data_IF_114824032259
#
_entry.id   IF_114824032259
#
_cell.length_a   1.000
_cell.length_b   1.000
_cell.length_c   1.000
_cell.angle_alpha   90.00
_cell.angle_beta   90.00
_cell.angle_gamma   90.00
#
_symmetry.space_group_name_H-M   'P 1'
#
loop_
_entity.id
_entity.type
_entity.pdbx_description
1 polymer ?
#
# COMPACT_ATOMS: atom_id res chain seq x y z
N UNK A 1 -34.61 -17.57 -4.60
CA UNK A 1 -33.46 -18.05 -4.39
C UNK A 1 -32.20 -17.55 -5.25
N UNK A 2 -31.69 -16.54 -5.68
CA UNK A 2 -30.87 -16.27 -5.88
C UNK A 2 -29.20 -15.67 -5.09
N UNK A 3 -29.58 -16.13 -3.92
CA UNK A 3 -28.10 -15.90 -2.93
C UNK A 3 -26.91 -16.89 -2.79
N UNK A 4 -27.11 -18.14 -3.35
CA UNK A 4 -26.38 -19.40 -3.23
C UNK A 4 -25.30 -19.42 -4.22
N UNK A 5 -25.24 -18.87 -5.19
CA UNK A 5 -24.61 -18.74 -6.52
C UNK A 5 -23.64 -17.66 -6.97
N UNK A 6 -23.89 -16.65 -6.04
CA UNK A 6 -23.13 -15.41 -6.22
C UNK A 6 -21.34 -15.54 -5.32
N UNK A 7 -21.50 -16.58 -4.21
CA UNK A 7 -20.54 -16.76 -2.92
C UNK A 7 -19.57 -17.25 -3.58
N UNK A 8 -19.45 -18.20 -4.49
CA UNK A 8 -18.19 -19.08 -5.00
C UNK A 8 -17.85 -17.67 -6.31
N UNK A 9 -18.41 -17.40 -7.36
CA UNK A 9 -18.08 -16.70 -8.25
C UNK A 9 -17.47 -15.36 -7.53
N UNK A 10 -17.75 -14.89 -6.17
CA UNK A 10 -16.99 -13.84 -5.70
C UNK A 10 -15.62 -14.03 -5.02
N UNK A 11 -15.89 -15.21 -4.28
CA UNK A 11 -14.16 -15.70 -3.57
C UNK A 11 -13.29 -16.33 -4.59
N UNK A 12 -13.97 -16.83 -5.74
CA UNK A 12 -13.18 -17.06 -7.21
C UNK A 12 -12.21 -15.54 -7.11
N UNK A 13 -12.81 -14.55 -7.08
CA UNK A 13 -12.77 -13.29 -7.87
C UNK A 13 -12.16 -12.37 -6.94
N UNK A 14 -12.16 -12.11 -5.73
CA UNK A 14 -11.82 -11.10 -4.66
C UNK A 14 -10.62 -12.29 -4.02
N UNK A 15 -10.84 -13.97 -3.14
CA UNK A 15 -9.72 -13.87 -2.65
C UNK A 15 -7.82 -13.85 -3.37
N UNK A 16 -7.92 -14.00 -4.13
CA UNK A 16 -6.76 -13.70 -5.07
C UNK A 16 -6.03 -12.47 -4.79
N UNK A 17 -7.06 -11.26 -4.59
CA UNK A 17 -6.24 -10.13 -4.27
C UNK A 17 -6.21 -9.90 -2.71
N UNK A 18 -6.71 -10.58 -1.78
CA UNK A 18 -6.72 -9.80 -0.54
C UNK A 18 -5.01 -9.82 0.05
N UNK A 19 -4.04 -10.66 -0.34
CA UNK A 19 -2.91 -10.00 0.09
C UNK A 19 -2.72 -8.47 -0.42
N UNK A 20 -2.64 -7.73 -1.77
CA UNK A 20 -2.78 -6.88 -2.15
C UNK A 20 -3.63 -5.71 -2.12
N UNK A 21 -4.93 -5.82 -1.89
CA UNK A 21 -5.88 -5.01 -0.43
C UNK A 21 -5.15 -4.93 0.77
N UNK A 22 -4.65 -6.23 1.50
CA UNK A 22 -3.74 -5.80 2.70
C UNK A 22 -2.65 -4.42 3.07
N UNK A 23 -1.80 -5.29 1.65
CA UNK A 23 -0.38 -4.37 1.64
C UNK A 23 -0.78 -2.46 1.17
N UNK A 24 -2.00 -2.80 0.72
CA UNK A 24 -2.15 -1.00 -0.02
C UNK A 24 -3.25 -0.71 1.71
N UNK A 25 -3.95 -0.85 2.37
CA UNK A 25 -4.66 -0.58 3.38
C UNK A 25 -3.78 -0.76 4.50
N UNK A 26 -2.21 -1.46 4.47
CA UNK A 26 -1.42 -1.31 5.56
C UNK A 26 -0.65 0.25 5.49
N UNK A 27 -0.13 0.31 3.96
CA UNK A 27 0.49 1.62 3.30
C UNK A 27 -0.41 2.65 3.89
N UNK A 28 -1.68 2.51 3.73
CA UNK A 28 -2.58 4.25 3.83
C UNK A 28 -3.07 4.19 5.25
N UNK A 29 -3.23 3.16 6.39
CA UNK A 29 -3.65 3.34 7.78
C UNK A 29 -2.17 3.43 8.74
N UNK A 30 -1.34 3.60 8.42
CA UNK A 30 0.01 2.95 8.96
C UNK A 30 -0.37 1.87 10.38
N UNK A 31 -1.13 1.48 10.25
CA UNK A 31 -1.41 0.31 11.45
C UNK A 31 -1.91 -0.97 10.92
N UNK A 32 -1.45 -1.69 11.97
CA UNK A 32 -2.18 -3.29 11.64
C UNK A 32 -3.45 -3.49 11.91
N UNK A 33 -3.97 -3.14 12.96
CA UNK A 33 -5.33 -3.59 13.58
C UNK A 33 -6.08 -2.64 12.73
N UNK A 34 -5.72 -1.15 12.15
CA UNK A 34 -6.25 -0.43 11.36
C UNK A 34 -6.97 -0.96 9.93
N UNK A 35 -5.30 -1.45 9.41
CA UNK A 35 -5.40 -2.03 8.32
C UNK A 35 -6.40 -3.66 7.81
N UNK A 36 -6.69 -3.95 8.92
CA UNK A 36 -7.04 -5.20 8.93
C UNK A 36 -8.82 -5.45 9.02
N UNK A 37 -8.99 -4.30 9.76
CA UNK A 37 -10.26 -4.18 10.26
C UNK A 37 -11.01 -2.87 8.30
N UNK A 38 -10.28 -2.18 8.29
CA UNK A 38 -10.36 -1.27 6.91
C UNK A 38 -10.41 -2.63 5.25
N UNK A 39 -9.47 -3.65 5.56
CA UNK A 39 -9.83 -4.84 4.97
C UNK A 39 -11.08 -5.44 5.09
N UNK A 40 -11.39 -6.10 6.07
CA UNK A 40 -13.05 -6.28 6.29
C UNK A 40 -13.90 -5.94 6.16
N UNK A 41 -14.26 -4.55 6.10
CA UNK A 41 -14.87 -3.59 5.75
C UNK A 41 -15.39 -3.91 4.59
N UNK A 42 -14.17 -3.52 3.46
CA UNK A 42 -13.67 -3.61 2.31
C UNK A 42 -14.24 -4.86 1.53
N UNK A 43 -13.93 -6.09 1.87
CA UNK A 43 -15.01 -6.78 2.07
C UNK A 43 -16.13 -7.09 1.66
N UNK A 44 -16.70 -6.76 3.05
CA UNK A 44 -18.01 -6.54 3.30
C UNK A 44 -18.63 -6.10 1.84
N UNK A 45 -18.17 -4.40 1.64
CA UNK A 45 -19.05 -3.94 1.10
C UNK A 45 -18.71 -4.41 -0.57
N UNK A 46 -17.47 -5.10 -0.78
CA UNK A 46 -17.03 -5.80 -2.05
C UNK A 46 -18.32 -7.17 -2.34
N UNK A 47 -18.57 -7.73 -1.41
CA UNK A 47 -19.30 -8.39 -1.35
C UNK A 47 -20.66 -8.53 -1.73
N UNK A 48 -21.28 -6.94 -1.05
CA UNK A 48 -22.90 -6.52 -1.06
C UNK A 48 -22.28 -5.64 -2.81
N UNK A 49 -21.12 -5.63 -3.04
CA UNK A 49 -21.38 -4.68 -4.56
C UNK A 49 -20.94 -5.76 -5.36
N UNK A 50 -20.77 -7.39 -5.30
CA UNK A 50 -19.77 -7.64 -6.55
C UNK A 50 -20.87 -8.04 -7.18
N UNK A 51 -22.70 -8.37 -6.95
CA UNK A 51 -23.90 -8.21 -7.99
C UNK A 51 -23.84 -7.23 -9.50
N UNK A 52 -23.17 -5.93 -8.95
CA UNK A 52 -22.85 -4.87 -9.86
C UNK A 52 -21.52 -4.81 -10.75
N UNK A 53 -20.82 -5.89 -10.40
CA UNK A 53 -19.07 -6.45 -10.78
C UNK A 53 -19.54 -6.54 -12.50
N UNK A 54 -18.89 -6.04 -13.36
CA UNK A 54 -19.35 -5.89 -14.95
C UNK A 54 -18.60 -7.14 -15.14
N UNK A 55 -17.76 -8.05 -14.54
CA UNK A 55 -16.44 -8.91 -15.28
C UNK A 55 -15.20 -8.46 -15.29
N UNK A 56 -14.25 -8.82 -15.70
CA UNK A 56 -12.87 -8.35 -15.83
C UNK A 56 -11.86 -9.04 -14.53
N UNK A 57 -10.95 -7.86 -14.24
CA UNK A 57 -10.02 -8.25 -13.46
C UNK A 57 -10.78 -7.74 -12.67
N UNK A 58 -10.66 -8.62 -11.44
CA UNK A 58 -11.73 -7.77 -10.01
C UNK A 58 -10.60 -7.09 -9.44
N UNK A 59 -9.42 -6.97 -9.69
CA UNK A 59 -7.62 -6.64 -8.58
C UNK A 59 -8.23 -5.01 -8.43
N UNK A 60 -8.02 -3.93 -9.28
CA UNK A 60 -8.56 -2.91 -9.31
C UNK A 60 -9.41 -2.14 -9.01
N UNK A 61 -10.82 -3.02 -9.26
CA UNK A 61 -12.25 -2.55 -8.70
C UNK A 61 -12.19 -3.28 -7.30
N UNK A 62 -11.75 -4.12 -6.56
CA UNK A 62 -11.10 -4.12 -5.27
C UNK A 62 -10.61 -3.38 -4.54
N UNK A 63 -9.21 -2.80 -5.07
CA UNK A 63 -8.06 -2.20 -4.81
C UNK A 63 -9.06 -0.88 -4.13
N UNK A 64 -9.93 -0.21 -5.71
CA UNK A 64 -10.36 1.30 -5.45
C UNK A 64 -11.62 1.00 -3.91
N UNK A 65 -12.14 0.02 -4.01
CA UNK A 65 -13.11 -0.63 -2.34
C UNK A 65 -12.12 -0.19 -1.48
N UNK A 66 -11.00 -0.61 -1.30
CA UNK A 66 -10.22 -0.81 0.04
C UNK A 66 -10.06 0.35 0.24
N UNK A 67 -9.45 1.13 -0.87
CA UNK A 67 -8.64 2.67 -0.94
C UNK A 67 -10.20 3.54 -0.37
N UNK A 68 -10.90 3.40 -0.67
CA UNK A 68 -11.96 4.50 -0.65
C UNK A 68 -13.00 3.70 0.67
N UNK A 69 -12.47 2.22 1.24
CA UNK A 69 -12.72 2.08 2.94
C UNK A 69 -11.37 2.71 3.71
N UNK A 70 -10.54 2.70 3.63
CA UNK A 70 -9.38 3.14 4.19
C UNK A 70 -9.55 5.32 4.66
N UNK A 71 -9.80 5.61 3.44
CA UNK A 71 -9.98 7.11 3.66
C UNK A 71 -11.15 7.17 4.38
N UNK A 72 -12.42 6.78 4.16
CA UNK A 72 -13.40 6.98 5.17
C UNK A 72 -13.07 6.51 6.39
N UNK A 73 -12.77 5.31 6.61
CA UNK A 73 -11.97 5.04 7.70
C UNK A 73 -11.23 6.21 8.57
N UNK A 74 -9.63 7.09 7.88
CA UNK A 74 -9.02 8.27 8.33
C UNK A 74 -9.56 8.75 8.44
N UNK A 75 -10.89 9.48 7.94
CA UNK A 75 -11.32 10.93 7.92
C UNK A 75 -12.26 10.47 9.56
N UNK A 76 -13.13 9.72 9.94
CA UNK A 76 -13.20 9.58 10.70
C UNK A 76 -13.23 9.24 12.21
N UNK A 77 -11.45 8.86 11.95
CA UNK A 77 -10.81 8.51 13.12
C UNK A 77 -9.97 9.57 13.39
N UNK A 78 -9.51 10.26 12.83
CA UNK A 78 -8.27 11.21 12.58
C UNK A 78 -8.09 11.97 13.74
N UNK A 79 -9.02 12.47 14.64
CA UNK A 79 -8.45 13.10 15.80
C UNK A 79 -8.01 12.20 17.00
N UNK A 80 -8.55 10.78 16.73
CA UNK A 80 -8.02 9.67 17.79
C UNK A 80 -6.31 9.52 17.44
N UNK A 81 -6.23 9.87 16.54
CA UNK A 81 -4.82 9.15 15.79
C UNK A 81 -4.16 10.22 15.66
N UNK A 82 -4.05 11.65 15.91
CA UNK A 82 -3.35 12.69 16.57
C UNK A 82 -2.81 12.56 17.97
N UNK A 83 -4.09 11.49 18.57
CA UNK A 83 -3.44 11.64 20.26
C UNK A 83 -2.95 10.16 20.48
N UNK A 84 -2.23 9.41 19.36
CA UNK A 84 -1.56 7.85 19.52
C UNK A 84 -0.37 8.41 18.62
N UNK A 85 0.04 9.13 18.29
CA UNK A 85 1.34 9.25 17.83
C UNK A 85 2.62 8.70 18.33
N UNK A 86 2.60 8.03 18.89
CA UNK A 86 4.11 7.57 20.28
C UNK A 86 3.76 5.92 20.52
N UNK A 87 3.69 5.16 19.78
CA UNK A 87 4.29 3.73 19.25
C UNK A 87 4.97 3.21 18.48
N UNK A 88 6.32 3.09 18.89
CA UNK A 88 7.54 2.60 18.14
C UNK A 88 7.64 1.71 17.43
N UNK A 89 6.51 0.58 17.90
CA UNK A 89 6.68 -0.43 17.46
C UNK A 89 6.01 -1.07 16.34
N UNK A 90 5.93 -0.03 15.65
CA UNK A 90 4.71 -0.66 14.17
C UNK A 90 5.73 -0.65 12.79
N UNK A 91 6.68 -2.22 12.95
CA UNK A 91 6.45 -2.27 11.81
C UNK A 91 6.39 -3.78 11.78
N UNK A 92 6.03 -4.60 10.60
CA UNK A 92 5.67 -5.65 10.67
C UNK A 92 6.87 -6.90 10.23
N UNK A 93 7.46 -7.81 10.93
CA UNK A 93 8.33 -8.55 10.60
C UNK A 93 7.88 -9.24 9.19
N UNK A 94 9.22 -9.00 8.63
CA UNK A 94 8.95 -9.76 6.80
C UNK A 94 8.58 -10.90 7.19
N UNK A 95 7.56 -11.65 6.42
CA UNK A 95 7.38 -13.42 6.28
C UNK A 95 8.31 -13.88 5.43
N UNK A 96 9.26 -13.79 5.36
CA UNK A 96 10.43 -15.37 4.61
C UNK A 96 11.87 -14.51 4.60
N UNK A 97 12.63 -14.98 5.62
CA UNK A 97 14.02 -15.39 5.06
C UNK A 97 14.88 -15.98 5.72
N UNK A 98 14.94 -17.14 4.81
CA UNK A 98 15.70 -17.97 5.00
C UNK A 98 17.33 -18.02 4.92
N UNK A 99 17.98 -16.91 5.31
CA UNK A 99 19.21 -16.70 5.38
C UNK A 99 20.07 -15.97 6.17
N UNK A 100 20.48 -15.87 7.24
CA UNK A 100 20.59 -14.84 8.42
C UNK A 100 21.40 -13.17 7.60
N UNK A 101 22.49 -13.74 6.70
CA UNK A 101 23.09 -12.68 6.25
C UNK A 101 22.62 -11.93 5.24
N UNK A 102 21.92 -12.83 4.09
CA UNK A 102 20.98 -11.79 3.27
C UNK A 102 19.92 -11.34 3.46
N UNK A 103 19.57 -11.59 5.08
CA UNK A 103 18.25 -11.25 5.20
C UNK A 103 18.34 -9.92 5.83
N UNK A 104 19.87 -9.63 6.88
CA UNK A 104 20.00 -8.87 7.58
C UNK A 104 20.21 -7.60 6.45
N UNK A 105 20.67 -7.47 5.33
CA UNK A 105 20.78 -6.56 4.93
C UNK A 105 19.56 -6.03 3.91
N UNK A 106 18.58 -6.96 2.98
CA UNK A 106 17.11 -7.23 3.00
C UNK A 106 16.47 -6.25 3.80
N UNK A 107 16.15 -6.78 5.33
CA UNK A 107 15.88 -6.18 6.33
C UNK A 107 15.98 -4.64 6.59
N UNK A 108 17.57 -4.33 6.49
CA UNK A 108 17.87 -3.37 6.77
C UNK A 108 17.42 -2.37 5.56
N UNK A 109 17.12 -2.47 4.07
CA UNK A 109 16.97 -2.11 3.17
C UNK A 109 15.36 -1.77 3.32
N UNK A 110 14.53 -2.94 3.50
CA UNK A 110 13.20 -3.04 3.43
C UNK A 110 12.91 -1.54 4.70
N UNK A 111 13.65 -1.77 5.73
CA UNK A 111 12.98 -0.65 6.97
C UNK A 111 13.63 0.74 6.67
N UNK A 112 14.52 1.05 5.81
CA UNK A 112 15.03 2.14 5.31
C UNK A 112 13.78 2.47 4.15
N UNK A 113 13.68 1.94 3.58
CA UNK A 113 12.56 1.90 2.13
C UNK A 113 11.13 2.33 2.82
N UNK A 114 11.35 1.64 3.88
CA UNK A 114 9.61 1.69 5.17
C UNK A 114 9.38 3.27 5.40
N UNK A 115 10.46 3.49 5.95
CA UNK A 115 10.84 4.78 6.78
C UNK A 115 10.59 6.26 5.84
N UNK A 116 10.94 5.87 4.25
CA UNK A 116 11.58 7.29 3.63
C UNK A 116 9.70 6.74 2.75
N UNK A 117 9.31 6.10 2.34
CA UNK A 117 7.68 5.53 2.18
C UNK A 117 6.96 6.51 3.41
N UNK A 118 6.94 6.32 4.67
CA UNK A 118 6.20 6.86 5.45
C UNK A 118 6.36 8.18 5.50
N UNK A 119 7.67 8.79 5.35
CA UNK A 119 7.99 10.24 5.27
C UNK A 119 7.17 11.39 3.88
N UNK A 120 6.62 10.35 2.90
CA UNK A 120 6.23 10.85 1.56
C UNK A 120 4.40 10.91 2.41
N UNK A 121 4.05 12.45 1.36
CA UNK A 121 2.63 12.94 1.35
C UNK A 121 1.71 11.89 0.86
N UNK A 122 0.56 11.56 1.90
CA UNK A 122 -0.19 10.43 1.64
C UNK A 122 -0.27 10.23 0.25
N UNK A 123 -0.83 11.13 -0.77
CA UNK A 123 -0.84 10.98 -2.09
C UNK A 123 0.04 10.58 -2.68
N UNK A 124 1.65 10.95 -2.57
CA UNK A 124 2.32 10.26 -3.60
C UNK A 124 2.42 9.06 -2.80
N UNK A 125 2.28 8.86 -1.52
CA UNK A 125 2.43 7.08 -0.85
C UNK A 125 2.02 6.50 -2.20
N UNK A 126 0.85 6.61 -1.84
CA UNK A 126 -0.43 5.51 -2.62
C UNK A 126 -0.22 5.58 -4.13
N UNK A 127 0.04 6.50 -5.11
CA UNK A 127 0.87 5.93 -6.22
C UNK A 127 2.00 5.73 -6.39
N UNK A 128 3.11 5.59 -5.62
CA UNK A 128 4.03 4.62 -5.10
C UNK A 128 3.71 3.21 -5.26
N UNK A 129 3.19 3.09 -3.98
CA UNK A 129 2.81 1.63 -3.95
C UNK A 129 1.86 0.95 -4.98
N UNK A 130 0.62 1.53 -5.35
CA UNK A 130 -0.60 1.23 -6.61
C UNK A 130 0.51 0.84 -7.84
N UNK A 131 1.88 1.35 -7.90
CA UNK A 131 2.36 1.59 -9.51
C UNK A 131 3.86 0.36 -9.34
N UNK A 132 4.24 0.51 -8.10
CA UNK A 132 5.58 0.27 -8.15
C UNK A 132 5.77 -1.33 -6.39
N UNK A 133 4.61 -1.01 -5.93
CA UNK A 133 4.59 -2.49 -5.46
C UNK A 133 3.41 -3.65 -6.06
N UNK A 134 2.31 -2.67 -6.27
CA UNK A 134 1.00 -3.70 -6.50
C UNK A 134 0.87 -3.32 -8.34
N UNK A 135 1.66 -2.77 -9.08
CA UNK A 135 1.98 -2.87 -10.52
C UNK A 135 1.21 -2.58 -11.33
N UNK A 136 0.09 -1.97 -10.77
CA UNK A 136 -1.13 -1.53 -11.52
C UNK A 136 -0.49 -0.39 -13.20
N UNK A 137 -1.64 -0.66 -13.29
CA UNK A 137 -1.20 0.56 -14.84
C UNK A 137 -2.00 1.72 -14.77
N UNK A 138 -1.13 2.50 -15.17
CA UNK A 138 -1.17 4.18 -15.46
C UNK A 138 -3.41 4.43 -15.19
N UNK A 139 -3.48 3.65 -15.59
CA UNK A 139 -5.51 3.48 -16.43
C UNK A 139 -5.77 2.93 -15.13
N UNK A 140 -5.69 1.99 -14.64
CA UNK A 140 -6.00 1.19 -13.33
C UNK A 140 -5.89 2.26 -12.13
N UNK A 141 -4.78 2.90 -12.16
CA UNK A 141 -4.45 3.87 -10.74
C UNK A 141 -5.19 4.88 -10.95
N UNK A 142 -5.92 5.60 -12.23
CA UNK A 142 -6.72 6.59 -12.45
C UNK A 142 -7.74 6.41 -11.99
N UNK A 143 -8.37 4.97 -12.49
CA UNK A 143 -9.94 4.11 -11.96
C UNK A 143 -9.72 4.31 -10.52
N UNK A 144 -9.11 3.99 -10.02
CA UNK A 144 -8.82 3.66 -8.35
C UNK A 144 -8.87 4.99 -7.28
N UNK A 145 -7.95 5.73 -8.04
CA UNK A 145 -8.04 7.19 -7.44
C UNK A 145 -9.02 8.24 -8.02
N UNK A 146 -9.37 8.75 -8.87
CA UNK A 146 -10.88 9.06 -9.39
C UNK A 146 -9.91 10.34 -10.53
N UNK A 147 -8.84 9.98 -10.46
CA UNK A 147 -7.72 11.25 -11.16
C UNK A 147 -7.45 11.03 -12.39
N UNK A 148 -7.19 12.09 -13.38
CA UNK A 148 -6.87 11.87 -15.25
C UNK A 148 -5.52 11.29 -15.12
N UNK A 149 -5.63 10.00 -16.11
CA UNK A 149 -4.15 9.14 -16.16
C UNK A 149 -2.68 10.58 -16.47
N UNK A 150 -2.84 11.20 -17.01
CA UNK A 150 -2.35 12.60 -16.88
C UNK A 150 -1.32 13.63 -15.37
N UNK A 151 -2.38 13.16 -14.60
CA UNK A 151 -2.55 13.82 -13.02
C UNK A 151 -1.39 12.32 -12.49
N UNK A 152 -1.92 11.29 -12.84
CA UNK A 152 -1.19 10.16 -12.08
C UNK A 152 0.19 10.24 -12.76
N UNK A 153 0.06 10.06 -13.64
CA UNK A 153 2.05 10.10 -14.08
C UNK A 153 2.75 11.11 -13.40
N UNK A 154 2.09 12.46 -13.72
CA UNK A 154 2.99 13.66 -13.10
C UNK A 154 3.36 13.14 -11.89
N UNK A 155 1.91 13.04 -10.46
CA UNK A 155 2.10 12.57 -9.16
C UNK A 155 3.14 11.23 -9.15
N UNK A 156 3.55 10.76 -10.02
CA UNK A 156 4.37 9.87 -9.81
C UNK A 156 5.58 10.11 -9.98
N UNK A 157 5.60 10.98 -10.99
CA UNK A 157 7.12 11.56 -11.29
C UNK A 157 7.63 12.60 -9.67
N UNK A 158 6.72 13.08 -9.54
CA UNK A 158 7.39 14.11 -8.30
C UNK A 158 7.42 13.15 -7.01
N UNK A 159 6.52 12.30 -6.90
CA UNK A 159 6.74 11.05 -5.88
C UNK A 159 7.90 10.26 -5.84
N UNK A 160 8.74 10.22 -7.13
CA UNK A 160 9.86 9.40 -7.40
C UNK A 160 10.81 10.31 -6.79
N UNK A 161 10.98 11.77 -7.37
CA UNK A 161 11.95 12.46 -7.12
C UNK A 161 11.61 12.88 -5.49
N UNK A 162 10.59 13.29 -4.62
CA UNK A 162 10.40 13.12 -3.19
C UNK A 162 10.91 11.95 -2.89
N UNK A 163 11.13 11.34 -3.12
CA UNK A 163 11.28 9.47 -2.27
C UNK A 163 12.73 9.73 -2.47
N UNK A 164 12.94 9.59 -3.69
CA UNK A 164 14.54 10.25 -3.70
C UNK A 164 15.56 10.53 -2.78
N UNK A 165 14.86 11.69 -2.61
CA UNK A 165 15.29 13.28 -2.13
C UNK A 165 15.54 12.77 -0.18
N UNK A 166 14.40 12.38 -0.02
CA UNK A 166 14.00 11.58 1.43
C UNK A 166 15.23 9.95 1.66
N UNK A 167 15.40 9.17 0.64
CA UNK A 167 16.43 8.03 0.68
C UNK A 167 17.69 8.92 0.72
N UNK A 168 17.82 10.12 -0.07
CA UNK A 168 19.32 10.11 0.05
C UNK A 168 19.75 11.31 1.53
N UNK A 169 19.08 11.66 2.41
CA UNK A 169 18.91 12.54 3.50
C UNK A 169 18.92 11.25 4.25
N UNK A 170 18.17 10.29 4.68
CA UNK A 170 17.97 9.18 5.55
C UNK A 170 19.66 8.54 5.54
N UNK A 171 20.16 7.98 4.06
CA UNK A 171 21.38 7.38 4.17
C UNK A 171 22.50 8.13 4.07
N UNK A 172 22.26 9.55 4.76
CA UNK A 172 23.74 10.89 4.76
C UNK A 172 23.60 10.93 6.43
N UNK A 173 22.13 10.45 6.89
CA UNK A 173 22.22 10.81 8.82
C UNK A 173 23.11 9.15 9.43
N UNK A 174 22.93 7.82 8.31
CA UNK A 174 23.43 6.70 8.55
C UNK A 174 24.86 6.12 8.01
N UNK A 175 25.69 6.55 9.06
CA UNK A 175 27.48 6.33 8.73
C UNK A 175 27.74 4.44 8.56
N UNK A 176 26.89 3.75 8.88
CA UNK A 176 27.13 2.42 8.47
C UNK A 176 26.37 2.38 7.47
N UNK A 177 25.77 2.67 6.59
CA UNK A 177 25.14 2.44 5.66
C UNK A 177 26.14 3.12 4.22
N UNK A 178 26.54 3.91 4.41
CA UNK A 178 27.66 4.36 3.39
C UNK A 178 28.34 3.63 2.70
N UNK A 179 28.90 2.67 3.12
CA UNK A 179 29.85 1.67 2.38
C UNK A 179 28.75 0.71 1.23
N UNK A 180 27.33 0.24 1.30
CA UNK A 180 26.94 0.21 0.57
C UNK A 180 26.84 0.56 -0.77
N UNK A 181 26.30 2.02 -0.78
CA UNK A 181 26.37 2.64 -1.71
C UNK A 181 26.86 2.57 -2.64
N UNK A 182 28.27 2.41 -2.72
CA UNK A 182 29.72 2.66 -3.56
C UNK A 182 29.48 1.01 -4.66
N UNK A 183 28.70 0.19 -4.21
CA UNK A 183 28.60 -0.95 -4.96
C UNK A 183 27.33 -1.35 -5.51
N UNK A 184 26.60 -0.09 -5.62
CA UNK A 184 25.37 -0.05 -6.71
C UNK A 184 25.57 0.89 -8.09
N UNK A 185 26.47 1.35 -7.94
CA UNK A 185 26.77 2.62 -8.61
C UNK A 185 28.23 1.85 -9.74
N UNK A 186 28.51 0.80 -9.73
CA UNK A 186 29.57 0.49 -10.49
C UNK A 186 28.59 -0.57 -11.48
#
# INVERSE_FOLDING_TARGET
>A
MPEQDHVPGFEQAVLPHLDAAYNLARWLTHNKQDAEDAVQDAYLRAFRFFPSFRGGDARPWLMKIVRNTCYTWLHANRPLQQAAEFDENLYPPDVQANNPEKSALKNSNSALLQKALDQLPEKFREVIVLREIEELSYREIADITGVPTGTVMSSLSRARSRLREILTCLLSEDPQNTAAHLNFMS
#
